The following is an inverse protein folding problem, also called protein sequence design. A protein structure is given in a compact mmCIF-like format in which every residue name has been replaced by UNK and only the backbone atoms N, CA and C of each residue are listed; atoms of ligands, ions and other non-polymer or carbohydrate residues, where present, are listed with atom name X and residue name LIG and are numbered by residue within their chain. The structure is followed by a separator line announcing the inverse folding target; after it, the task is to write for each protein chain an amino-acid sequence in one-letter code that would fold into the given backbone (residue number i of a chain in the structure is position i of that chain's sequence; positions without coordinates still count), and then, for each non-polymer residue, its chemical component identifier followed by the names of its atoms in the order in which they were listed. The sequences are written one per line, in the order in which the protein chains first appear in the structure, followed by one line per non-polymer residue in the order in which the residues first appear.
data_IF_242124888475
#
_entry.id   IF_242124888475
#
_cell.length_a   1.000
_cell.length_b   1.000
_cell.length_c   1.000
_cell.angle_alpha   90.00
_cell.angle_beta   90.00
_cell.angle_gamma   90.00
#
_symmetry.space_group_name_H-M   'P 1'
#
loop_
_entity.id
_entity.type
_entity.pdbx_description
1 polymer ?
#
# COMPACT_ATOMS: atom_id res chain seq x y z
N UNK A 1 -3.67 -17.31 -8.21
CA UNK A 1 -2.50 -17.18 -8.62
C UNK A 1 -2.92 -17.50 -10.57
N UNK A 2 -4.03 -17.78 -10.95
CA UNK A 2 -4.20 -18.04 -12.26
C UNK A 2 -5.30 -17.27 -12.90
N UNK A 3 -5.90 -16.00 -12.25
CA UNK A 3 -6.15 -14.69 -12.49
C UNK A 3 -4.78 -13.82 -13.13
N UNK A 4 -3.60 -13.72 -12.43
CA UNK A 4 -2.65 -13.06 -13.01
C UNK A 4 -1.98 -13.75 -13.88
N UNK A 5 -1.75 -15.38 -14.35
CA UNK A 5 -1.11 -16.09 -15.22
C UNK A 5 -2.22 -15.61 -16.39
N UNK A 6 -3.60 -15.27 -16.59
CA UNK A 6 -4.35 -15.37 -17.56
C UNK A 6 -4.33 -13.73 -18.05
N UNK A 7 -4.01 -12.56 -17.19
CA UNK A 7 -3.45 -11.36 -17.03
C UNK A 7 -2.24 -11.05 -17.87
N UNK A 8 -1.24 -11.86 -17.71
CA UNK A 8 0.27 -12.15 -18.33
C UNK A 8 -0.07 -12.04 -19.95
N UNK A 9 -0.98 -13.42 -19.84
CA UNK A 9 -1.14 -13.64 -21.28
C UNK A 9 -1.37 -12.50 -22.54
N UNK A 10 -3.25 -11.61 -21.25
CA UNK A 10 -3.49 -10.93 -22.45
C UNK A 10 -2.46 -9.29 -22.17
N UNK A 11 -1.77 -9.30 -21.66
CA UNK A 11 -0.66 -8.37 -21.59
C UNK A 11 0.22 -8.33 -23.02
N UNK A 12 0.78 -9.52 -22.78
CA UNK A 12 1.56 -9.71 -23.76
C UNK A 12 1.25 -10.18 -24.83
N UNK A 13 -0.50 -10.49 -25.17
CA UNK A 13 -0.96 -10.01 -26.26
C UNK A 13 -1.38 -8.93 -26.36
N UNK A 14 -1.70 -8.01 -25.52
CA UNK A 14 -2.06 -7.03 -26.33
C UNK A 14 -0.77 -6.13 -26.67
N UNK A 15 0.38 -6.03 -25.77
CA UNK A 15 2.23 -5.38 -26.36
C UNK A 15 2.38 -6.05 -27.26
N UNK A 16 2.25 -7.26 -28.37
CA UNK A 16 2.40 -7.84 -29.56
C UNK A 16 1.53 -7.16 -30.65
N UNK A 17 0.27 -6.93 -30.21
CA UNK A 17 -0.30 -5.89 -31.39
C UNK A 17 -0.41 -5.09 -31.03
N UNK A 18 0.25 -4.34 -30.16
CA UNK A 18 0.54 -2.77 -29.99
C UNK A 18 -0.43 -1.68 -29.59
N UNK A 19 -1.67 -2.40 -29.16
CA UNK A 19 -2.92 -2.06 -28.00
C UNK A 19 -2.25 -1.88 -26.88
N UNK A 20 -3.02 -0.57 -26.17
CA UNK A 20 -3.14 -0.03 -25.07
C UNK A 20 -3.90 -0.90 -23.87
N UNK A 21 -3.28 -0.87 -22.73
CA UNK A 21 -3.82 -1.66 -21.83
C UNK A 21 -4.61 -0.98 -20.41
N UNK A 22 -5.56 -1.25 -20.52
CA UNK A 22 -6.75 -0.70 -18.56
C UNK A 22 -6.95 -1.69 -17.95
N UNK A 23 -6.15 -1.56 -16.94
CA UNK A 23 -6.87 -2.85 -15.38
C UNK A 23 -7.43 -1.78 -14.61
N UNK A 24 -8.70 -2.31 -14.66
CA UNK A 24 -9.68 -1.93 -13.35
C UNK A 24 -9.65 -2.95 -11.96
N UNK A 25 -8.99 -2.24 -10.69
CA UNK A 25 -8.95 -2.45 -9.76
C UNK A 25 -9.60 -2.69 -8.56
N UNK A 26 -9.94 -3.89 -8.29
CA UNK A 26 -11.27 -3.80 -6.63
C UNK A 26 -10.63 -5.02 -6.14
N UNK A 27 -9.76 -5.17 -5.28
CA UNK A 27 -9.61 -6.48 -4.71
C UNK A 27 -8.82 -5.92 -3.35
N UNK A 28 -9.28 -6.59 -1.85
CA UNK A 28 -8.75 -6.50 -0.56
C UNK A 28 -7.10 -7.01 -1.04
N UNK A 29 -6.35 -7.48 -1.74
CA UNK A 29 -5.26 -8.23 -1.90
C UNK A 29 -5.54 -9.92 -2.65
N UNK A 30 -4.38 -10.58 -2.55
CA UNK A 30 -4.46 -11.37 -3.55
C UNK A 30 -5.01 -12.68 -2.25
N UNK A 31 -5.42 -13.13 -2.84
CA UNK A 31 -6.36 -14.72 -1.86
C UNK A 31 -4.87 -15.20 -0.93
N UNK A 32 -5.33 -15.26 0.45
CA UNK A 32 -3.96 -16.46 1.24
C UNK A 32 -4.52 -17.63 1.37
N UNK A 33 -5.29 -18.31 0.62
CA UNK A 33 -5.77 -19.93 0.83
C UNK A 33 -4.50 -20.82 0.60
N UNK A 34 -4.19 -21.60 1.15
CA UNK A 34 -3.35 -22.67 1.58
C UNK A 34 -3.27 -22.99 -0.51
N UNK A 35 -4.14 -23.59 -0.92
CA UNK A 35 -4.20 -24.00 -2.29
C UNK A 35 -3.99 -22.43 -3.47
N UNK A 36 -3.22 -21.11 -3.28
CA UNK A 36 -3.15 -20.50 -3.56
C UNK A 36 -2.18 -20.47 -3.83
N UNK A 37 -1.34 -20.76 -2.44
CA UNK A 37 0.10 -20.99 -2.09
C UNK A 37 1.03 -21.86 -2.94
N UNK A 38 0.40 -22.87 -2.93
CA UNK A 38 0.36 -24.53 -3.63
C UNK A 38 0.82 -24.19 -4.98
N UNK A 39 -0.13 -23.48 -5.88
CA UNK A 39 -0.14 -22.95 -7.19
C UNK A 39 0.48 -22.10 -7.45
N UNK A 40 1.53 -21.29 -6.46
CA UNK A 40 2.43 -20.43 -6.47
C UNK A 40 1.74 -18.96 -6.68
N UNK A 41 1.63 -18.62 -6.27
CA UNK A 41 0.02 -17.14 -5.65
C UNK A 41 1.20 -16.00 -6.00
N UNK A 42 2.96 -15.87 -4.50
CA UNK A 42 3.70 -15.07 -5.59
C UNK A 42 4.30 -14.74 -6.21
N UNK A 43 4.82 -16.46 -7.24
CA UNK A 43 5.24 -16.54 -8.32
C UNK A 43 4.38 -15.57 -9.35
N UNK A 44 3.18 -15.49 -9.26
CA UNK A 44 2.27 -15.29 -10.23
C UNK A 44 2.20 -13.50 -10.27
N UNK A 45 1.65 -13.10 -9.19
CA UNK A 45 2.24 -11.63 -8.38
C UNK A 45 3.29 -10.82 -9.07
N UNK A 46 4.51 -11.92 -9.08
CA UNK A 46 5.64 -10.88 -9.35
C UNK A 46 5.96 -11.38 -10.94
N UNK A 47 5.32 -12.27 -11.42
CA UNK A 47 5.62 -12.13 -12.87
C UNK A 47 4.84 -11.00 -13.27
N UNK A 48 3.34 -10.99 -12.69
CA UNK A 48 2.65 -10.16 -13.06
C UNK A 48 2.85 -8.45 -13.23
N UNK A 49 3.89 -8.23 -12.21
CA UNK A 49 4.79 -7.40 -11.53
C UNK A 49 5.74 -7.08 -13.01
N UNK A 50 6.60 -7.87 -12.89
CA UNK A 50 7.45 -8.18 -14.26
C UNK A 50 7.27 -7.86 -15.36
N UNK A 51 5.71 -8.46 -16.01
CA UNK A 51 5.01 -8.56 -17.15
C UNK A 51 4.69 -6.79 -17.65
N UNK A 52 4.23 -6.33 -16.55
CA UNK A 52 3.53 -5.03 -16.64
C UNK A 52 4.76 -3.67 -17.10
N UNK A 53 5.93 -3.81 -15.91
CA UNK A 53 6.78 -3.47 -16.28
C UNK A 53 7.97 -3.48 -17.46
N UNK A 54 7.88 -4.60 -18.56
CA UNK A 54 8.37 -5.00 -19.25
C UNK A 54 7.42 -4.56 -20.62
N UNK A 55 6.03 -4.26 -20.56
CA UNK A 55 5.58 -4.13 -21.56
C UNK A 55 5.72 -2.47 -22.52
N UNK A 56 5.63 -2.05 -23.67
CA UNK A 56 6.24 -1.44 -24.79
C UNK A 56 4.99 -0.47 -25.19
N UNK A 57 3.87 -1.24 -24.76
CA UNK A 57 2.69 -0.19 -24.68
C UNK A 57 2.23 0.64 -23.78
N UNK A 58 1.83 1.54 -23.69
CA UNK A 58 0.56 2.14 -22.58
C UNK A 58 -0.01 1.24 -21.62
N UNK A 59 0.07 1.45 -20.50
CA UNK A 59 -1.08 0.85 -19.63
C UNK A 59 -1.28 1.27 -18.28
N UNK A 60 -2.60 1.94 -18.34
CA UNK A 60 -3.46 2.25 -17.06
C UNK A 60 -4.26 1.53 -15.95
N UNK A 61 -4.11 1.98 -15.07
CA UNK A 61 -4.30 1.22 -13.81
C UNK A 61 -5.64 2.48 -13.38
N UNK A 62 -6.87 1.67 -12.81
CA UNK A 62 -7.99 2.25 -12.49
C UNK A 62 -8.39 1.47 -10.74
N UNK A 63 -8.10 2.23 -10.32
CA UNK A 63 -8.71 1.59 -8.53
C UNK A 63 -10.10 1.98 -8.70
N UNK A 64 -11.15 1.30 -8.65
CA UNK A 64 -11.98 1.68 -8.74
C UNK A 64 -13.11 0.97 -7.30
N UNK A 65 -12.25 0.58 -6.20
CA UNK A 65 -13.01 0.34 -5.26
C UNK A 65 -11.52 0.16 -4.02
N UNK A 66 -11.55 -1.24 -3.89
CA UNK A 66 -10.13 -1.52 -3.04
C UNK A 66 -8.97 -1.84 -4.11
N UNK A 67 -7.57 -1.39 -3.75
CA UNK A 67 -6.47 -1.66 -4.40
C UNK A 67 -5.69 -2.41 -2.95
N UNK A 68 -5.79 -3.02 -3.24
CA UNK A 68 -4.94 -4.36 -1.97
C UNK A 68 -3.90 -4.87 -2.29
N UNK A 69 -2.79 -4.50 -1.34
CA UNK A 69 -1.62 -5.47 -1.20
C UNK A 69 -1.07 -5.60 -2.52
N UNK A 70 -0.53 -6.77 -2.57
CA UNK A 70 0.26 -7.53 -3.59
C UNK A 70 -0.30 -7.92 -4.81
N UNK A 71 -2.02 -7.95 -4.54
CA UNK A 71 -3.20 -7.96 -5.76
C UNK A 71 -3.36 -6.82 -6.60
N UNK A 72 -3.41 -5.53 -6.04
CA UNK A 72 -3.06 -4.46 -6.31
C UNK A 72 -2.31 -4.36 -7.37
N UNK A 73 -1.00 -4.49 -6.86
CA UNK A 73 0.43 -3.74 -7.12
C UNK A 73 0.82 -4.49 -8.44
N UNK A 74 0.09 -6.07 -8.34
CA UNK A 74 0.56 -6.98 -9.55
C UNK A 74 -0.14 -6.27 -11.51
N UNK A 75 -0.73 -5.52 -10.77
CA UNK A 75 -1.67 -5.04 -12.16
C UNK A 75 -1.49 -3.08 -12.28
N UNK A 76 -1.51 -2.45 -10.81
CA UNK A 76 -1.15 -1.46 -11.10
C UNK A 76 0.48 -1.11 -11.34
N UNK A 77 1.48 -1.52 -11.85
CA UNK A 77 2.94 -1.25 -11.94
C UNK A 77 2.75 -0.92 -13.32
N UNK A 78 1.66 0.32 -13.85
CA UNK A 78 1.62 1.10 -14.96
C UNK A 78 2.07 2.47 -15.25
N UNK A 79 2.14 2.85 -16.34
CA UNK A 79 2.24 4.23 -16.68
C UNK A 79 1.72 5.28 -16.47
N UNK A 80 0.06 4.89 -16.38
CA UNK A 80 -0.79 5.84 -15.45
C UNK A 80 -1.52 5.09 -13.68
N UNK A 81 -1.41 5.29 -12.65
CA UNK A 81 -2.41 4.57 -11.70
C UNK A 81 -3.32 5.58 -11.43
N UNK A 82 -4.39 5.55 -11.34
CA UNK A 82 -5.77 6.80 -10.97
C UNK A 82 -6.85 5.72 -10.34
N UNK A 83 -7.33 6.53 -9.64
CA UNK A 83 -8.08 6.48 -8.36
C UNK A 83 -9.43 6.73 -8.72
N UNK A 84 -10.86 6.30 -8.51
CA UNK A 84 -12.47 6.78 -8.10
C UNK A 84 -11.92 7.79 -6.77
N UNK A 85 -12.32 8.85 -6.74
CA UNK A 85 -12.78 9.78 -5.31
C UNK A 85 -12.60 8.91 -4.23
N UNK A 86 -13.85 7.86 -4.18
CA UNK A 86 -13.48 7.28 -2.78
C UNK A 86 -13.14 5.95 -2.57
N UNK A 87 -12.25 5.36 -3.75
CA UNK A 87 -11.48 4.24 -3.23
C UNK A 87 -10.13 4.42 -2.88
N UNK A 88 -9.56 3.70 -2.04
CA UNK A 88 -8.49 3.27 -1.23
C UNK A 88 -7.54 2.57 -1.83
N UNK A 89 -6.00 2.74 -1.62
CA UNK A 89 -4.86 1.96 -2.07
C UNK A 89 -3.84 2.10 -1.03
N UNK A 90 -3.82 0.51 -0.65
CA UNK A 90 -2.99 0.28 0.44
C UNK A 90 -2.07 -0.83 -0.16
N UNK A 91 -1.09 -1.11 0.92
CA UNK A 91 -0.22 -2.41 1.00
C UNK A 91 -0.68 -3.26 2.17
N UNK A 92 -1.48 -2.94 2.90
CA UNK A 92 -1.96 -3.62 4.04
C UNK A 92 -3.31 -3.09 4.84
N UNK A 93 -4.46 -3.34 5.20
CA UNK A 93 -5.52 -3.06 5.67
C UNK A 93 -4.96 -2.42 7.40
N UNK A 94 -5.63 -1.76 7.47
CA UNK A 94 -4.98 -0.60 8.63
C UNK A 94 -5.28 -1.35 10.38
N UNK A 95 -6.22 -2.49 10.11
CA UNK A 95 -6.02 -3.20 11.37
C UNK A 95 -4.65 -4.41 11.38
N UNK A 96 -3.99 -4.98 10.23
CA UNK A 96 -2.82 -5.48 9.86
C UNK A 96 -2.19 -4.72 10.21
N UNK A 97 -1.74 -2.95 9.77
CA UNK A 97 -0.64 -2.17 10.16
C UNK A 97 -0.78 -2.14 11.70
N UNK A 98 -1.90 -1.59 12.48
CA UNK A 98 -2.33 -1.34 13.54
C UNK A 98 -1.68 -2.85 14.21
N UNK A 99 -1.88 -3.97 14.17
CA UNK A 99 -1.56 -4.89 14.98
C UNK A 99 0.25 -5.14 14.51
N UNK A 100 0.89 -4.74 13.77
CA UNK A 100 2.26 -4.76 13.38
C UNK A 100 3.08 -3.42 14.33
N UNK A 101 2.47 -2.55 14.09
CA UNK A 101 3.39 -1.15 14.24
C UNK A 101 2.99 -1.53 16.04
N UNK A 102 1.55 -0.99 16.03
CA UNK A 102 1.13 -0.54 17.99
C UNK A 102 0.99 -2.04 18.82
N UNK A 103 1.33 -3.03 18.16
CA UNK A 103 0.55 -4.60 18.76
C UNK A 103 -1.01 -4.54 19.19
N UNK A 104 -1.79 -3.59 18.72
CA UNK A 104 -3.17 -3.86 18.92
C UNK A 104 -4.00 -2.94 17.41
N UNK A 105 -4.49 -4.40 17.73
CA UNK A 105 -5.49 -4.39 16.07
C UNK A 105 -6.56 -3.14 16.68
N UNK A 106 -6.73 -2.90 17.64
CA UNK A 106 -8.03 -1.76 18.14
C UNK A 106 -7.81 -0.42 17.76
N UNK A 107 -6.22 -0.55 17.67
CA UNK A 107 -5.67 1.12 16.98
C UNK A 107 -5.91 1.52 15.20
N UNK A 108 -6.59 0.41 14.64
CA UNK A 108 -7.12 0.73 13.20
C UNK A 108 -7.30 2.00 13.02
N UNK A 109 -8.28 2.97 13.29
CA UNK A 109 -8.41 4.13 12.85
C UNK A 109 -7.33 5.02 13.11
N UNK A 110 -6.45 5.31 14.14
CA UNK A 110 -4.97 5.87 13.88
C UNK A 110 -4.28 5.22 12.91
N UNK A 111 -4.17 3.92 12.81
CA UNK A 111 -3.22 3.97 11.78
C UNK A 111 -3.91 3.87 10.34
N UNK A 112 -5.30 3.78 10.06
CA UNK A 112 -5.85 4.60 8.78
C UNK A 112 -5.34 5.78 8.45
N UNK A 113 -5.66 6.90 9.32
CA UNK A 113 -5.44 8.08 9.32
C UNK A 113 -3.88 8.28 8.97
N UNK A 114 -2.82 7.73 9.83
CA UNK A 114 -1.22 7.42 9.29
C UNK A 114 -1.16 6.82 8.32
N UNK A 115 -1.89 5.83 7.60
CA UNK A 115 -1.48 5.21 6.11
C UNK A 115 -1.90 6.30 4.76
N UNK A 116 -2.47 6.96 4.68
CA UNK A 116 -2.96 8.15 3.96
C UNK A 116 -3.42 7.31 3.06
N UNK A 117 -4.66 6.78 3.15
CA UNK A 117 -4.90 5.48 1.73
C UNK A 117 -5.93 6.35 0.76
N UNK A 118 -6.41 7.38 1.24
CA UNK A 118 -7.71 8.14 0.67
C UNK A 118 -6.68 8.37 -1.00
N UNK A 119 -7.37 8.58 -1.83
CA UNK A 119 -7.05 9.80 -3.25
C UNK A 119 -6.55 10.47 -3.44
N UNK A 120 -6.99 11.68 -2.85
CA UNK A 120 -6.53 12.63 -2.42
C UNK A 120 -5.02 13.01 -1.78
N UNK A 121 -4.78 11.80 -0.91
CA UNK A 121 -3.33 11.71 -0.13
C UNK A 121 -2.45 10.97 -1.10
N UNK A 122 -2.68 9.92 -2.03
CA UNK A 122 -2.02 9.30 -2.67
C UNK A 122 -1.48 10.62 -3.43
N UNK A 123 -2.67 11.18 -4.42
CA UNK A 123 -2.09 12.14 -5.35
C UNK A 123 -1.33 13.47 -4.46
N UNK A 124 -0.97 13.44 -3.83
CA UNK A 124 -0.21 14.60 -2.70
C UNK A 124 0.90 13.92 -2.64
N UNK A 125 1.16 12.63 -2.51
CA UNK A 125 2.18 11.33 -2.43
C UNK A 125 2.67 11.59 -3.89
N UNK A 126 2.52 11.50 -4.43
CA UNK A 126 2.52 10.91 -5.95
C UNK A 126 2.58 9.68 -6.01
N UNK A 127 1.91 8.95 -5.90
CA UNK A 127 1.92 7.79 -5.53
C UNK A 127 0.65 7.06 -6.46
N UNK A 128 -0.36 7.83 -6.66
CA UNK A 128 -1.10 7.80 -7.89
C UNK A 128 -1.06 9.34 -9.07
N UNK A 129 -1.39 8.87 -10.57
CA UNK A 129 -1.29 10.14 -11.19
C UNK A 129 -2.66 11.01 -11.36
N UNK A 130 -4.01 10.60 -10.95
CA UNK A 130 -4.63 11.25 -11.09
C UNK A 130 -6.57 10.71 -10.70
N UNK A 131 -7.01 11.27 -10.12
CA UNK A 131 -8.52 11.07 -9.28
C UNK A 131 -9.99 11.28 -9.84
N UNK A 132 -10.77 10.18 -10.66
CA UNK A 132 -11.98 10.35 -11.35
C UNK A 132 -12.53 10.52 -9.84
N UNK A 133 -13.54 12.01 -10.28
CA UNK A 133 -14.39 12.64 -9.40
C UNK A 133 -16.12 11.58 -9.61
N UNK A 134 -16.49 10.91 -8.31
CA UNK A 134 -17.66 10.32 -8.40
C UNK A 134 -19.07 11.06 -8.35
N UNK A 135 -19.79 10.69 -8.82
CA UNK A 135 -21.47 11.50 -8.39
C UNK A 135 -20.88 11.26 -6.39
N UNK A 136 -22.28 12.46 -6.56
CA UNK A 136 -22.86 12.86 -5.23
C UNK A 136 -23.41 11.36 -4.28
N UNK A 137 -22.81 11.09 -3.43
CA UNK A 137 -23.01 9.61 -2.70
C UNK A 137 -22.57 8.63 -3.09
N UNK A 138 -21.33 8.55 -4.38
CA UNK A 138 -20.72 7.77 -4.56
C UNK A 138 -20.83 6.79 -5.69
N UNK A 139 -20.21 6.66 -6.84
CA UNK A 139 -20.21 5.63 -8.15
C UNK A 139 -21.62 4.89 -8.52
N UNK A 140 -21.88 4.09 -7.02
CA UNK A 140 -23.32 3.24 -7.35
C UNK A 140 -24.51 4.47 -7.80
N UNK A 141 -24.60 5.40 -6.95
CA UNK A 141 -25.79 6.70 -7.36
C UNK A 141 -26.17 6.78 -8.96
N UNK A 142 -25.36 7.05 -9.68
CA UNK A 142 -25.30 7.34 -11.52
C UNK A 142 -24.15 6.64 -12.10
N UNK A 143 -24.42 5.85 -12.52
CA UNK A 143 -23.68 5.02 -13.23
C UNK A 143 -23.06 5.30 -14.60
N UNK A 144 -24.10 6.24 -15.22
CA UNK A 144 -23.70 6.93 -16.53
C UNK A 144 -22.62 8.17 -16.52
N UNK A 145 -22.67 8.84 -15.31
CA UNK A 145 -22.11 9.83 -15.07
C UNK A 145 -20.55 9.03 -14.42
N UNK A 146 -20.34 8.22 -13.73
CA UNK A 146 -18.92 7.74 -13.27
C UNK A 146 -18.62 6.79 -14.35
N UNK A 147 -19.33 6.55 -15.41
CA UNK A 147 -18.54 5.86 -17.04
C UNK A 147 -18.23 7.17 -17.81
N UNK A 148 -18.97 7.89 -17.72
CA UNK A 148 -18.87 8.77 -18.50
C UNK A 148 -17.51 9.60 -18.28
N UNK A 149 -17.51 10.02 -16.84
CA UNK A 149 -15.95 10.48 -15.87
C UNK A 149 -14.65 9.99 -16.46
N UNK A 150 -15.16 8.64 -15.99
CA UNK A 150 -13.79 7.61 -16.33
C UNK A 150 -13.38 7.50 -17.82
N UNK A 151 -14.52 7.09 -18.33
CA UNK A 151 -13.65 7.21 -20.25
C UNK A 151 -13.11 8.24 -20.46
N UNK A 152 -13.85 9.89 -20.24
CA UNK A 152 -12.88 10.81 -20.65
C UNK A 152 -11.26 11.13 -19.81
N UNK A 153 -11.32 10.67 -18.66
CA UNK A 153 -10.23 10.27 -17.64
C UNK A 153 -9.27 9.03 -18.54
N UNK A 154 -9.67 8.38 -19.10
CA UNK A 154 -8.84 7.10 -19.35
C UNK A 154 -8.21 7.57 -20.88
N UNK A 155 -9.46 8.07 -21.50
CA UNK A 155 -8.64 8.45 -22.86
C UNK A 155 -7.79 10.02 -23.06
N UNK A 156 -8.53 11.01 -22.02
CA UNK A 156 -6.84 12.04 -21.83
C UNK A 156 -5.58 11.32 -21.54
N UNK A 157 -5.48 10.32 -20.54
CA UNK A 157 -4.66 9.70 -20.01
C UNK A 157 -3.52 8.82 -21.38
N UNK A 158 -4.72 8.20 -22.19
CA UNK A 158 -4.11 7.55 -23.62
C UNK A 158 -3.51 8.60 -24.56
N UNK A 159 -4.01 9.72 -24.33
CA UNK A 159 -3.93 10.47 -25.52
C UNK A 159 -2.41 10.96 -25.45
N UNK A 160 -1.84 11.38 -23.89
CA UNK A 160 -0.10 11.61 -23.45
C UNK A 160 0.21 10.77 -24.34
N UNK A 161 0.38 9.47 -24.39
CA UNK A 161 1.41 8.46 -25.09
C UNK A 161 1.06 8.27 -26.26
N UNK A 162 0.07 8.95 -26.84
CA UNK A 162 -0.06 8.36 -28.50
C UNK A 162 0.81 8.96 -29.52
N UNK A 163 2.11 10.07 -29.58
CA UNK A 163 3.03 10.66 -29.94
C UNK A 163 3.98 9.90 -29.57
N UNK A 164 4.19 9.06 -28.34
CA UNK A 164 5.60 8.22 -27.66
C UNK A 164 6.14 7.38 -28.13
N UNK A 165 6.91 7.20 -28.59
CA UNK A 165 7.93 5.90 -28.78
C UNK A 165 7.41 4.65 -27.96
N UNK A 166 7.73 3.59 -28.05
CA UNK A 166 7.77 2.64 -27.06
C UNK A 166 8.85 2.16 -25.84
N UNK A 167 9.68 3.22 -26.69
CA UNK A 167 10.79 3.03 -25.39
C UNK A 167 10.88 4.22 -24.10
N UNK A 168 9.67 5.33 -24.75
CA UNK A 168 10.37 6.27 -24.48
C UNK A 168 8.62 5.98 -23.22
N UNK A 169 7.72 5.24 -23.28
CA UNK A 169 6.48 4.32 -23.04
C UNK A 169 7.30 3.76 -21.93
N UNK A 170 8.19 2.84 -22.38
CA UNK A 170 8.57 1.56 -21.07
C UNK A 170 9.31 2.80 -19.96
N UNK A 171 10.04 3.72 -20.36
CA UNK A 171 11.00 4.61 -19.54
C UNK A 171 10.61 5.73 -18.59
N UNK A 172 9.22 6.09 -19.20
CA UNK A 172 8.41 6.69 -18.60
C UNK A 172 7.88 5.81 -17.14
N UNK A 173 6.97 4.46 -17.67
CA UNK A 173 6.97 3.55 -16.83
C UNK A 173 7.93 3.40 -15.31
N UNK A 174 9.51 3.01 -15.67
CA UNK A 174 10.50 2.72 -15.19
C UNK A 174 10.89 4.16 -14.35
N UNK A 175 11.16 5.13 -14.95
CA UNK A 175 11.08 5.87 -14.15
C UNK A 175 10.02 6.77 -12.90
N UNK A 176 9.25 6.86 -13.54
CA UNK A 176 7.91 6.57 -12.03
C UNK A 176 8.20 6.09 -10.80
N UNK A 177 8.19 4.69 -11.08
CA UNK A 177 8.60 3.93 -10.02
C UNK A 177 9.91 4.06 -9.16
N UNK A 178 10.91 4.30 -10.36
CA UNK A 178 12.47 4.68 -9.65
C UNK A 178 12.25 6.19 -8.88
N UNK A 179 11.04 7.28 -9.30
CA UNK A 179 10.94 8.19 -8.56
C UNK A 179 10.62 8.44 -7.12
N UNK A 180 9.73 6.98 -7.08
CA UNK A 180 9.26 7.09 -5.62
C UNK A 180 10.30 6.75 -4.25
N UNK A 181 10.07 7.69 -2.92
CA UNK A 181 10.65 7.77 -1.77
C UNK A 181 11.96 8.16 -2.23
N UNK A 182 12.66 8.65 -3.43
CA UNK A 182 13.60 9.29 -3.83
C UNK A 182 13.80 10.90 -3.51
N UNK A 183 12.50 11.47 -3.61
CA UNK A 183 12.28 13.04 -3.03
C UNK A 183 12.98 13.33 -2.16
N UNK A 184 12.69 12.23 -0.80
CA UNK A 184 13.35 13.03 0.38
C UNK A 184 14.55 12.63 0.53
N UNK A 185 15.18 12.08 -0.23
CA UNK A 185 16.57 11.18 0.37
C UNK A 185 16.32 10.29 1.51
N UNK A 186 17.40 9.28 1.85
CA UNK A 186 17.03 8.55 3.41
C UNK A 186 16.24 9.74 4.40
N UNK A 187 14.91 9.65 4.28
CA UNK A 187 14.49 10.41 5.10
C UNK A 187 15.36 10.08 6.61
N UNK A 188 15.80 11.27 7.49
CA UNK A 188 16.00 11.37 8.42
C UNK A 188 14.35 11.01 9.57
N UNK A 189 14.74 10.20 10.20
CA UNK A 189 13.58 9.89 11.10
C UNK A 189 12.92 11.37 11.40
N UNK A 190 12.13 11.83 10.81
CA UNK A 190 11.47 13.00 11.86
C UNK A 190 11.42 12.70 13.07
N UNK A 191 12.13 13.84 13.56
CA UNK A 191 11.93 13.64 15.29
C UNK A 191 11.69 14.90 15.13
N UNK A 192 10.34 14.90 15.83
CA UNK A 192 9.13 16.00 15.76
C UNK A 192 8.01 16.31 15.33
N UNK A 193 7.94 15.46 14.18
CA UNK A 193 6.69 15.48 13.14
C UNK A 193 5.48 14.39 14.02
N UNK A 194 4.58 14.94 13.75
CA UNK A 194 2.89 14.14 14.35
C UNK A 194 2.38 12.81 13.61
N UNK A 195 3.33 13.51 12.37
CA UNK A 195 2.51 11.95 11.56
C UNK A 195 3.59 10.37 11.31
N UNK A 196 4.89 10.26 12.49
CA UNK A 196 5.52 9.27 12.63
C UNK A 196 4.37 7.70 12.93
N UNK A 197 4.84 6.77 11.60
CA UNK A 197 4.64 5.68 12.47
C UNK A 197 5.15 4.80 13.72
N UNK A 198 5.91 5.41 14.47
CA UNK A 198 6.81 5.24 15.42
C UNK A 198 5.86 4.80 16.43
N UNK A 199 5.87 3.43 17.18
CA UNK A 199 5.20 2.86 18.09
C UNK A 199 5.61 3.21 19.54
N UNK A 200 4.86 4.39 20.06
CA UNK A 200 5.55 4.68 21.65
C UNK A 200 5.00 4.03 22.29
N UNK A 201 5.66 2.73 22.61
CA UNK A 201 5.57 1.99 23.71
C UNK A 201 5.24 2.61 24.84
N UNK A 202 4.07 2.34 25.53
CA UNK A 202 3.17 2.80 26.51
C UNK A 202 4.24 2.50 27.90
N UNK A 203 4.22 3.29 28.76
CA UNK A 203 5.21 3.02 30.25
C UNK A 203 4.60 1.92 30.92
N UNK A 204 3.32 1.52 30.99
CA UNK A 204 2.93 0.44 31.69
C UNK A 204 3.80 -0.90 31.14
N UNK A 205 3.82 -1.14 29.64
CA UNK A 205 4.07 -2.07 28.75
C UNK A 205 5.92 -2.39 28.91
N UNK A 206 6.44 -0.96 29.31
CA UNK A 206 8.22 -0.81 29.38
C UNK A 206 8.12 -1.29 30.80
N UNK A 207 7.78 -0.94 31.43
CA UNK A 207 7.98 -1.19 33.03
C UNK A 207 7.41 -2.70 33.26
N UNK A 208 5.99 -3.45 32.94
CA UNK A 208 5.85 -4.93 32.72
C UNK A 208 7.04 -5.15 32.36
N UNK A 209 7.87 -4.77 31.16
CA UNK A 209 9.57 -5.63 30.60
C UNK A 209 10.60 -5.65 31.33
N UNK A 210 10.71 -4.27 32.08
CA UNK A 210 11.43 -4.47 32.99
C UNK A 210 11.46 -5.07 34.54
N UNK A 211 10.32 -5.16 34.93
CA UNK A 211 9.70 -6.75 35.87
C UNK A 211 10.05 -7.38 35.65
N UNK A 212 9.66 -8.03 34.30
CA UNK A 212 9.41 -9.64 33.95
C UNK A 212 11.15 -9.75 33.39
N UNK A 213 12.02 -8.85 32.78
CA UNK A 213 13.41 -9.68 32.59
C UNK A 213 14.56 -9.17 33.84
N UNK A 214 13.75 -8.27 34.65
CA UNK A 214 15.15 -8.24 36.13
C UNK A 214 14.38 -8.79 37.38
N UNK A 215 13.18 -9.62 37.41
CA UNK A 215 12.59 -9.78 38.30
C UNK A 215 13.84 -10.74 39.70
N UNK A 216 14.78 -11.47 39.37
CA UNK A 216 15.51 -11.56 40.35
C UNK A 216 16.32 -10.71 40.80
N UNK A 217 16.60 -9.64 40.35
CA UNK A 217 17.56 -8.53 40.48
C UNK A 217 16.76 -7.37 41.57
N UNK A 218 15.42 -7.47 40.91
CA UNK A 218 14.57 -6.36 41.48
C UNK A 218 14.48 -7.25 43.49
N UNK A 219 14.11 -8.66 43.50
CA UNK A 219 13.93 -8.95 44.82
C UNK A 219 14.82 -9.34 45.63
N UNK A 220 16.50 -9.12 44.90
CA UNK A 220 17.37 -9.24 45.25
C UNK A 220 17.39 -7.51 46.15
N UNK A 221 17.21 -6.65 45.19
CA UNK A 221 17.58 -4.74 46.21
C UNK A 221 16.15 -5.09 47.62
N UNK A 222 14.90 -5.72 47.06
CA UNK A 222 13.65 -5.84 48.09
C UNK A 222 14.66 -6.49 49.45
N UNK A 223 15.42 -7.95 49.09
CA UNK A 223 15.67 -7.97 50.30
C UNK A 223 16.55 -7.04 50.93
N UNK A 224 17.49 -6.33 50.22
CA UNK A 224 18.37 -5.91 50.91
C UNK A 224 17.78 -4.36 51.67
N UNK A 225 16.56 -3.77 50.82
CA UNK A 225 15.73 -2.67 51.88
C UNK A 225 15.12 -3.14 52.82
N UNK A 226 14.59 -4.76 53.17
CA UNK A 226 14.06 -5.22 53.95
C UNK A 226 15.07 -4.99 55.61
N UNK A 227 16.27 -5.33 54.80
CA UNK A 227 17.36 -6.06 55.78
C UNK A 227 18.15 -5.10 56.22
N UNK A 228 17.81 -3.87 55.55
CA UNK A 228 18.25 -2.42 56.33
C UNK A 228 17.28 -1.73 57.15
N UNK A 229 16.41 -1.83 56.77
CA UNK A 229 14.77 -1.43 57.32
C UNK A 229 14.86 -2.36 58.98
N UNK A 230 14.70 -2.87 59.10
CA UNK A 230 15.18 -4.48 60.27
C UNK A 230 16.49 -4.00 60.66
N UNK A 231 17.65 -3.32 60.53
CA UNK A 231 18.59 -3.05 60.96
C UNK A 231 18.91 -1.86 61.54
N UNK A 232 18.08 -0.94 60.89
CA UNK A 232 17.34 0.65 61.63
C UNK A 232 16.67 0.52 62.97
N UNK A 233 15.63 -0.36 63.32
CA UNK A 233 14.66 -0.53 63.55
C UNK A 233 15.21 -1.21 65.00
N UNK A 234 15.99 -1.94 64.86
CA UNK A 234 16.65 -2.79 66.18
C UNK A 234 18.08 -2.04 66.63
#
# INVERSE_FOLDING_TARGET
PEGYRKCIRLMKLADRFKIPIITFIDTPGAYPGIGAEQRGQASAIAHSIECCMSLKVPNISVIIGEGGSGGAIALASSNKVIMLENSIYSVISPEGCASILWRDPGKSLEAAEAMKLSAQDLLKLGVIDDIITEPLGGAHRNHDEIAHNMKNTIIENLNYFENMKPEEIFDHRKNKFLKIGRGGGFAKPSVGGEAGLEYKEPISLKLKRIFTQNKYILSAIGLVIIASIVALLY
#
